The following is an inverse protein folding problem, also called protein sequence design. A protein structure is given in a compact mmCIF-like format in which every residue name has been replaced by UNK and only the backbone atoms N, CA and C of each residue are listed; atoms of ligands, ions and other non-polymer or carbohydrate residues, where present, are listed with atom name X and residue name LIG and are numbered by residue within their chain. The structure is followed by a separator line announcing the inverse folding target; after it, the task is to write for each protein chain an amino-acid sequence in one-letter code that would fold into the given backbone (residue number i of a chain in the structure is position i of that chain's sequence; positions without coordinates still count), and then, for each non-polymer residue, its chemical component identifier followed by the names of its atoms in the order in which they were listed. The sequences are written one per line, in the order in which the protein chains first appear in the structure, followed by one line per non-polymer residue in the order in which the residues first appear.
data_IF_072830460743
#
_entry.id   IF_072830460743
#
_cell.length_a   1.000
_cell.length_b   1.000
_cell.length_c   1.000
_cell.angle_alpha   90.00
_cell.angle_beta   90.00
_cell.angle_gamma   90.00
#
_symmetry.space_group_name_H-M   'P 1'
#
loop_
_entity.id
_entity.type
_entity.pdbx_description
1 polymer ?
#
# COMPACT_ATOMS: atom_id res chain seq x y z
N UNK A 1 -4.96 37.29 52.49
CA UNK A 1 -3.43 37.38 51.86
C UNK A 1 -4.06 35.88 51.35
N UNK A 2 -3.91 35.73 49.88
CA UNK A 2 -4.30 34.78 48.95
C UNK A 2 -3.07 34.51 48.51
N UNK A 3 -2.90 32.69 48.68
CA UNK A 3 -2.12 32.23 47.75
C UNK A 3 -2.43 30.80 47.19
N UNK A 4 -2.44 31.63 45.73
CA UNK A 4 -2.35 30.39 45.06
C UNK A 4 -1.21 29.96 44.57
N UNK A 5 -1.80 28.70 44.13
CA UNK A 5 -0.36 27.61 43.50
C UNK A 5 -1.37 26.99 42.66
N UNK A 6 -1.10 27.42 41.67
CA UNK A 6 -1.49 27.47 39.57
C UNK A 6 -1.01 26.23 39.21
N UNK A 7 -1.42 25.13 38.97
CA UNK A 7 -1.34 23.76 38.95
C UNK A 7 0.06 23.99 37.08
N UNK A 8 1.02 23.09 37.10
CA UNK A 8 1.96 23.37 36.05
C UNK A 8 1.79 21.70 35.29
N UNK A 9 0.71 21.47 34.39
CA UNK A 9 0.86 20.88 33.48
C UNK A 9 0.45 21.01 31.80
N UNK A 10 1.69 20.37 31.14
CA UNK A 10 2.05 20.97 29.49
C UNK A 10 3.16 21.27 29.10
N UNK A 11 3.93 20.87 28.44
CA UNK A 11 4.25 21.20 27.18
C UNK A 11 5.32 19.92 26.71
N UNK A 12 4.72 19.07 26.31
CA UNK A 12 5.13 18.43 25.30
C UNK A 12 5.14 18.52 24.04
N UNK A 13 6.63 18.99 23.30
CA UNK A 13 6.41 19.48 22.60
C UNK A 13 6.84 18.21 20.99
N UNK A 14 6.00 17.80 20.36
CA UNK A 14 5.53 17.15 19.48
C UNK A 14 6.10 17.61 18.09
N UNK A 15 6.83 18.11 17.67
CA UNK A 15 7.51 18.60 16.38
C UNK A 15 8.55 18.58 15.92
N UNK A 16 8.70 17.20 15.54
CA UNK A 16 9.78 16.78 13.90
C UNK A 16 9.41 15.67 13.80
N UNK A 17 8.79 15.89 12.88
CA UNK A 17 8.18 14.44 11.52
C UNK A 17 7.67 14.78 10.31
N UNK A 18 7.84 15.82 9.70
CA UNK A 18 7.31 16.45 8.35
C UNK A 18 8.19 15.82 7.14
N UNK A 19 9.53 15.95 7.15
CA UNK A 19 10.47 16.11 6.27
C UNK A 19 10.19 14.47 5.60
N UNK A 20 10.72 13.24 6.68
CA UNK A 20 11.11 11.95 6.57
C UNK A 20 10.11 11.58 5.87
N UNK A 21 8.37 11.41 6.22
CA UNK A 21 7.27 10.91 5.76
C UNK A 21 7.23 10.96 3.98
N UNK A 22 7.44 12.66 3.64
CA UNK A 22 7.34 12.95 2.34
C UNK A 22 8.29 12.13 1.62
N UNK A 23 9.67 11.96 1.57
CA UNK A 23 10.28 11.24 0.92
C UNK A 23 10.52 9.73 0.99
N UNK A 24 9.64 8.93 1.93
CA UNK A 24 9.17 7.89 1.88
C UNK A 24 7.61 7.48 0.98
N UNK A 25 7.08 8.58 1.01
CA UNK A 25 5.44 8.25 -0.03
C UNK A 25 6.34 8.70 -1.30
N UNK A 26 6.81 9.66 -1.42
CA UNK A 26 7.70 9.78 -2.45
C UNK A 26 8.31 8.81 -3.61
N UNK A 27 9.01 7.97 -2.41
CA UNK A 27 9.67 6.43 -2.76
C UNK A 27 8.92 5.51 -3.26
N UNK A 28 7.48 5.06 -2.56
CA UNK A 28 7.14 4.54 -2.95
C UNK A 28 5.66 4.38 -3.74
N UNK A 29 5.44 6.02 -4.10
CA UNK A 29 4.59 6.77 -5.22
C UNK A 29 5.13 6.48 -6.75
N UNK A 30 6.73 6.31 -6.83
CA UNK A 30 7.81 6.03 -7.65
C UNK A 30 7.55 4.57 -8.14
N UNK A 31 7.36 3.63 -7.14
CA UNK A 31 7.18 2.17 -7.12
C UNK A 31 6.05 1.92 -8.05
N UNK A 32 5.03 2.89 -7.98
CA UNK A 32 3.48 2.66 -8.52
C UNK A 32 3.45 2.09 -10.03
N UNK A 33 4.39 3.56 -11.01
CA UNK A 33 4.64 2.94 -12.25
C UNK A 33 6.01 2.08 -12.93
N UNK A 34 6.34 1.76 -11.65
CA UNK A 34 6.77 -0.12 -12.23
C UNK A 34 6.24 -1.05 -12.27
N UNK A 35 4.62 -1.22 -12.16
CA UNK A 35 3.68 -1.92 -11.55
C UNK A 35 3.24 -2.89 -13.47
N UNK A 36 2.84 -3.54 -13.82
CA UNK A 36 2.64 -3.80 -14.70
C UNK A 36 1.10 -3.33 -15.36
N UNK A 37 1.32 -3.06 -16.58
CA UNK A 37 -0.47 -2.80 -16.73
C UNK A 37 -1.11 -3.38 -17.88
N UNK A 38 -2.52 -2.95 -18.28
CA UNK A 38 -3.01 -4.54 -18.60
C UNK A 38 -1.96 -4.23 -20.46
N UNK A 39 -1.94 -3.23 -20.73
CA UNK A 39 -1.59 -3.38 -22.06
C UNK A 39 0.18 -4.32 -22.17
N UNK A 40 0.81 -4.29 -20.67
CA UNK A 40 1.77 -5.34 -21.14
C UNK A 40 1.56 -6.62 -21.10
N UNK A 41 0.68 -6.92 -20.47
CA UNK A 41 -0.24 -8.28 -20.98
C UNK A 41 -0.40 -8.59 -22.51
N UNK A 42 -0.53 -7.90 -22.75
CA UNK A 42 -1.08 -7.72 -24.72
C UNK A 42 0.23 -8.09 -25.40
N UNK A 43 1.72 -7.64 -25.02
CA UNK A 43 2.67 -7.95 -25.31
C UNK A 43 3.29 -9.26 -24.94
N UNK A 44 2.61 -10.41 -24.35
CA UNK A 44 3.06 -11.21 -23.98
C UNK A 44 2.64 -12.44 -24.90
N UNK A 45 3.70 -13.16 -24.99
CA UNK A 45 3.09 -14.58 -25.92
C UNK A 45 2.67 -15.67 -25.64
N UNK A 46 1.73 -16.59 -26.26
CA UNK A 46 0.80 -17.71 -25.66
C UNK A 46 1.57 -18.41 -24.68
N UNK A 47 3.21 -18.70 -25.12
CA UNK A 47 3.32 -19.87 -23.79
C UNK A 47 3.81 -18.97 -22.74
N UNK A 48 3.78 -17.53 -22.48
CA UNK A 48 4.06 -16.89 -21.56
C UNK A 48 2.76 -16.50 -20.55
N UNK A 49 1.89 -16.39 -20.85
CA UNK A 49 0.54 -16.17 -20.67
C UNK A 49 0.33 -17.87 -19.90
N UNK A 50 0.45 -19.09 -20.59
CA UNK A 50 -0.03 -19.95 -19.83
C UNK A 50 0.62 -20.26 -18.34
N UNK A 51 2.09 -19.90 -18.44
CA UNK A 51 2.45 -19.73 -16.81
C UNK A 51 2.35 -18.72 -16.10
N UNK A 52 3.03 -17.98 -15.01
CA UNK A 52 3.13 -17.24 -14.36
C UNK A 52 4.13 -16.06 -15.12
N UNK A 53 3.54 -15.47 -15.87
CA UNK A 53 4.41 -13.93 -16.61
C UNK A 53 5.33 -13.38 -15.37
N UNK A 54 6.59 -13.27 -16.21
CA UNK A 54 7.84 -12.77 -15.38
C UNK A 54 7.52 -11.26 -14.89
N UNK A 55 6.41 -10.27 -15.50
CA UNK A 55 5.90 -9.53 -14.95
C UNK A 55 5.44 -9.31 -13.91
N UNK A 56 4.18 -10.49 -13.96
CA UNK A 56 3.86 -10.63 -12.52
C UNK A 56 4.46 -11.06 -11.49
N UNK A 57 5.08 -11.91 -11.48
CA UNK A 57 6.37 -12.10 -10.76
C UNK A 57 6.96 -10.78 -9.77
N UNK A 58 7.72 -10.12 -10.42
CA UNK A 58 8.78 -9.25 -10.18
C UNK A 58 7.54 -7.78 -9.87
N UNK A 59 6.49 -7.89 -9.87
CA UNK A 59 5.50 -6.97 -9.19
C UNK A 59 5.17 -7.64 -7.90
N UNK A 60 4.82 -8.58 -8.14
CA UNK A 60 4.25 -9.83 -6.45
C UNK A 60 5.60 -9.64 -5.58
N UNK A 61 6.98 -9.57 -5.99
CA UNK A 61 8.36 -9.56 -4.87
C UNK A 61 8.57 -8.08 -4.82
N UNK A 62 7.82 -6.76 -5.84
CA UNK A 62 7.87 -5.45 -5.35
C UNK A 62 6.89 -5.09 -4.24
N UNK A 63 6.02 -5.60 -4.64
CA UNK A 63 4.88 -5.62 -2.95
C UNK A 63 5.40 -6.26 -2.06
N UNK A 64 6.19 -7.40 -1.88
CA UNK A 64 6.86 -8.00 -1.31
C UNK A 64 7.47 -7.11 -0.06
N UNK A 65 8.30 -6.51 -1.13
CA UNK A 65 9.42 -5.82 -0.45
C UNK A 65 9.16 -4.50 0.36
N UNK A 66 8.20 -3.71 -0.08
CA UNK A 66 7.05 -2.68 0.50
C UNK A 66 6.98 -3.31 1.35
N UNK A 67 6.01 -4.63 1.68
CA UNK A 67 5.78 -4.87 2.83
C UNK A 67 6.41 -4.90 3.76
N UNK A 68 7.05 -5.79 3.75
CA UNK A 68 8.85 -6.26 4.32
C UNK A 68 9.21 -4.60 4.97
N UNK A 69 9.43 -3.30 4.37
CA UNK A 69 10.06 -2.59 4.77
C UNK A 69 8.87 -2.29 5.48
N UNK A 70 8.27 -2.00 5.81
CA UNK A 70 6.68 -1.39 6.64
C UNK A 70 6.30 -2.40 7.65
N UNK A 71 7.22 -3.89 7.48
CA UNK A 71 6.52 -4.35 8.73
C UNK A 71 7.97 -4.13 9.66
N UNK A 72 8.81 -4.04 9.28
CA UNK A 72 10.46 -3.70 10.05
C UNK A 72 10.50 -2.34 10.71
N UNK A 73 9.81 -1.37 9.19
CA UNK A 73 9.79 0.30 10.12
C UNK A 73 8.89 0.64 9.90
N UNK A 74 8.04 1.23 11.09
CA UNK A 74 6.96 1.38 11.51
C UNK A 74 6.53 2.79 10.86
N UNK A 75 7.64 3.69 10.63
CA UNK A 75 7.00 4.95 10.30
C UNK A 75 6.56 5.26 8.63
N UNK A 76 6.89 3.88 7.68
CA UNK A 76 6.70 3.49 6.73
C UNK A 76 5.24 2.86 5.88
N UNK A 77 4.65 2.60 7.48
CA UNK A 77 3.18 1.70 7.18
C UNK A 77 2.32 2.69 6.39
N UNK A 78 2.26 4.19 6.86
CA UNK A 78 1.23 5.03 6.35
C UNK A 78 1.06 5.37 4.86
N UNK A 79 2.79 5.38 4.03
CA UNK A 79 2.64 5.12 2.87
C UNK A 79 2.98 3.78 2.47
N UNK A 80 3.39 2.86 2.73
CA UNK A 80 2.77 1.32 2.35
C UNK A 80 1.26 1.59 2.12
N UNK A 81 0.49 1.43 3.15
CA UNK A 81 -0.80 2.13 2.95
C UNK A 81 -1.93 2.42 1.32
N UNK A 82 -0.84 3.53 1.63
CA UNK A 82 -1.05 4.76 0.46
C UNK A 82 -0.73 3.87 -0.62
N UNK A 83 0.26 3.12 -0.89
CA UNK A 83 0.80 2.40 -1.83
C UNK A 83 0.24 1.47 -2.60
N UNK A 84 -0.51 0.51 -1.37
CA UNK A 84 -1.20 -0.58 -1.71
C UNK A 84 -2.82 -0.19 -2.39
N UNK A 85 -3.44 0.93 -1.30
CA UNK A 85 -4.90 1.46 -1.91
C UNK A 85 -4.63 2.31 -3.61
N UNK A 86 -3.13 2.59 -3.66
CA UNK A 86 -3.47 3.17 -4.92
C UNK A 86 -2.88 2.02 -6.00
N UNK A 87 -2.76 0.87 -5.46
CA UNK A 87 -2.73 -0.38 -6.34
C UNK A 87 -3.28 -0.90 -6.91
N UNK A 88 -4.41 -1.28 -5.39
CA UNK A 88 -5.62 -1.65 -5.52
C UNK A 88 -6.76 -1.11 -6.78
N UNK A 89 -6.87 0.36 -6.60
CA UNK A 89 -7.73 1.07 -7.09
C UNK A 89 -7.27 1.66 -8.81
N UNK A 90 -5.85 1.46 -8.73
CA UNK A 90 -5.59 1.69 -10.18
C UNK A 90 -6.28 0.63 -11.43
N UNK A 91 -7.32 1.30 -12.43
CA UNK A 91 -7.72 0.69 -13.47
C UNK A 91 -6.92 0.08 -14.53
N UNK A 92 -5.99 0.68 -14.70
CA UNK A 92 -4.55 0.22 -15.77
C UNK A 92 -3.50 -1.03 -15.12
N UNK A 93 -3.51 -0.86 -13.70
CA UNK A 93 -2.26 -2.61 -13.34
C UNK A 93 -3.46 -3.03 -13.30
N UNK A 94 -2.33 -4.77 -13.84
CA UNK A 94 -2.82 -5.60 -14.12
C UNK A 94 -3.77 -6.64 -12.62
N UNK A 95 -5.20 -6.99 -13.39
CA UNK A 95 -5.81 -7.54 -12.22
C UNK A 95 -5.11 -8.35 -10.61
N UNK A 96 -4.41 -9.34 -11.37
CA UNK A 96 -3.47 -10.26 -10.08
C UNK A 96 -3.02 -9.52 -9.15
N UNK A 97 -1.96 -8.29 -9.86
CA UNK A 97 -1.62 -7.18 -9.11
C UNK A 97 -2.67 -6.29 -7.68
N UNK A 98 -3.55 -5.78 -8.56
CA UNK A 98 -4.57 -5.69 -7.48
C UNK A 98 -5.46 -6.04 -6.67
N UNK A 99 -5.39 -7.38 -7.07
CA UNK A 99 -5.92 -8.00 -6.23
C UNK A 99 -5.13 -8.38 -4.74
N UNK A 100 -3.95 -8.78 -5.36
CA UNK A 100 -2.38 -8.96 -4.04
C UNK A 100 -2.16 -7.43 -3.15
N UNK A 101 -2.58 -6.37 -3.50
CA UNK A 101 -2.22 -5.26 -3.22
C UNK A 101 -3.66 -5.17 -2.28
N UNK A 102 -4.73 -5.26 -2.54
CA UNK A 102 -6.40 -5.32 -1.86
C UNK A 102 -6.33 -6.10 -0.85
N UNK A 103 -5.58 -7.35 -1.14
CA UNK A 103 -5.98 -8.43 -0.07
C UNK A 103 -4.89 -8.24 1.23
N UNK A 104 -3.39 -7.28 0.76
CA UNK A 104 -2.71 -6.80 1.35
C UNK A 104 -3.78 -5.23 2.70
N UNK A 105 -4.23 -4.63 1.74
CA UNK A 105 -5.07 -3.80 2.63
C UNK A 105 -5.55 -4.70 3.81
N UNK A 106 -6.35 -5.17 3.37
CA UNK A 106 -7.90 -6.25 4.08
C UNK A 106 -6.93 -6.69 5.30
N UNK A 107 -5.76 -7.53 5.43
CA UNK A 107 -5.03 -7.92 6.09
C UNK A 107 -4.18 -6.81 7.44
N UNK A 108 -3.54 -5.95 6.54
CA UNK A 108 -3.02 -5.09 7.21
C UNK A 108 -3.51 -3.62 8.36
N UNK A 109 -5.07 -3.87 7.94
CA UNK A 109 -5.46 -2.67 8.32
C UNK A 109 -6.09 -2.93 9.33
N UNK A 110 -6.07 -4.07 10.39
CA UNK A 110 -6.73 -4.39 11.96
C UNK A 110 -4.90 -4.49 12.04
N UNK A 111 -4.19 -4.73 11.48
CA UNK A 111 -2.87 -5.42 12.24
C UNK A 111 -1.84 -3.85 13.00
N UNK A 112 -2.00 -3.32 11.50
CA UNK A 112 -1.02 -2.06 11.66
C UNK A 112 -2.25 -0.83 12.40
N UNK A 113 -3.35 -0.93 12.43
CA UNK A 113 -4.22 -0.18 12.95
C UNK A 113 -4.20 1.50 12.37
N UNK A 114 -4.25 1.27 11.18
CA UNK A 114 -4.29 2.20 9.68
C UNK A 114 -5.69 2.22 9.18
N UNK A 115 -6.35 3.10 9.42
CA UNK A 115 -7.82 3.17 9.05
C UNK A 115 -7.11 3.84 7.10
N UNK A 116 -7.66 2.92 5.73
CA UNK A 116 -7.74 2.86 4.82
C UNK A 116 -9.04 3.04 4.12
N UNK A 117 -9.41 4.11 3.33
CA UNK A 117 -10.33 4.07 3.16
C UNK A 117 -10.48 3.84 1.00
N UNK A 118 -11.30 2.54 0.82
CA UNK A 118 -10.81 1.57 -0.49
C UNK A 118 -12.30 2.37 -1.07
N UNK A 119 -12.05 3.20 -2.16
CA UNK A 119 -13.17 2.65 -3.12
C UNK A 119 -13.85 1.74 -3.75
N UNK A 120 -15.21 1.56 -3.43
CA UNK A 120 -15.55 0.13 -3.91
C UNK A 120 -15.94 0.16 -5.53
N UNK A 121 -16.54 1.42 -5.88
CA UNK A 121 -16.91 1.69 -7.37
C UNK A 121 -15.39 1.39 -8.26
N UNK A 122 -13.67 1.50 -7.50
CA UNK A 122 -12.87 1.64 -8.73
C UNK A 122 -12.00 -0.10 -8.20
N UNK A 123 -12.76 -0.57 -7.30
CA UNK A 123 -12.51 -2.49 -7.64
C UNK A 123 -13.69 -3.32 -7.40
N UNK A 124 -13.37 -3.41 -8.82
CA UNK A 124 -14.29 -4.42 -9.57
C UNK A 124 -14.32 -5.68 -8.69
N UNK A 125 -15.38 -6.48 -9.02
CA UNK A 125 -16.07 -7.73 -8.27
C UNK A 125 -15.02 -8.92 -8.65
N UNK A 126 -14.80 -9.18 -9.68
CA UNK A 126 -13.55 -9.88 -10.10
C UNK A 126 -12.20 -9.78 -9.62
N UNK A 127 -11.62 -8.29 -9.16
CA UNK A 127 -10.59 -8.07 -8.63
C UNK A 127 -10.76 -8.50 -7.34
N UNK A 128 -11.87 -8.22 -5.99
CA UNK A 128 -12.17 -8.40 -5.33
C UNK A 128 -12.09 -9.78 -4.49
N UNK A 129 -12.94 -10.69 -5.53
CA UNK A 129 -13.44 -12.06 -5.31
C UNK A 129 -12.14 -12.84 -5.61
N UNK A 130 -10.78 -12.49 -6.06
CA UNK A 130 -10.05 -13.01 -6.17
C UNK A 130 -8.51 -12.67 -5.20
N UNK A 131 -9.23 -11.55 -4.59
CA UNK A 131 -8.22 -11.15 -3.56
C UNK A 131 -8.45 -11.63 -2.26
N UNK A 132 -9.86 -12.41 -1.48
CA UNK A 132 -10.38 -13.03 -1.05
C UNK A 132 -9.96 -14.60 -1.29
N UNK A 133 -9.60 -15.06 -2.75
CA UNK A 133 -9.01 -16.53 -2.72
C UNK A 133 -7.75 -16.71 -2.52
N UNK A 134 -6.94 -15.49 -2.76
CA UNK A 134 -5.62 -15.71 -2.33
C UNK A 134 -4.86 -15.95 -1.08
N UNK A 135 -4.08 -17.25 -0.59
CA UNK A 135 -3.56 -17.64 0.53
C UNK A 135 -3.39 -16.47 1.51
#
# INVERSE_FOLDING_TARGET
MSNDKVNQSKKLNFEHSGDNDKTIEEEFDRELNILPINEDLQKLTADEVHHTPELIKEAGELIGKIHASAQVDHSKRSAAMKFFKNCAEDRDVVRPIRAVCLKKIYKLMPEWRIATAISHELIPESVSALAFKLP
#
